data_IF_477234206885
#
_entry.id   IF_477234206885
#
_cell.length_a   1.000
_cell.length_b   1.000
_cell.length_c   1.000
_cell.angle_alpha   90.00
_cell.angle_beta   90.00
_cell.angle_gamma   90.00
#
_symmetry.space_group_name_H-M   'P 1'
#
loop_
_entity.id
_entity.type
_entity.pdbx_description
1 polymer ?
#
# COMPACT_ATOMS: atom_id res chain seq x y z
N UNK A 1 -17.74 -17.36 -18.77
CA UNK A 1 -18.01 -16.00 -19.08
C UNK A 1 -18.93 -15.52 -19.53
N UNK A 2 -19.69 -16.22 -20.30
CA UNK A 2 -21.68 -16.04 -20.72
C UNK A 2 -22.14 -15.91 -19.25
N UNK A 3 -22.50 -16.58 -18.52
CA UNK A 3 -23.67 -17.06 -17.30
C UNK A 3 -23.00 -15.75 -16.86
N UNK A 4 -21.72 -15.15 -16.65
CA UNK A 4 -21.33 -13.83 -15.43
C UNK A 4 -21.68 -12.64 -16.53
N UNK A 5 -22.22 -12.58 -17.97
CA UNK A 5 -22.85 -11.64 -18.39
C UNK A 5 -24.34 -11.52 -18.26
N UNK A 6 -25.25 -12.82 -18.34
CA UNK A 6 -26.38 -12.84 -17.80
C UNK A 6 -26.49 -12.34 -16.06
N UNK A 7 -26.01 -12.55 -15.64
CA UNK A 7 -26.53 -12.15 -14.17
C UNK A 7 -26.58 -10.41 -14.27
N UNK A 8 -25.16 -9.50 -15.17
CA UNK A 8 -25.01 -8.32 -14.63
C UNK A 8 -26.47 -7.47 -15.33
N UNK A 9 -26.66 -8.20 -16.83
CA UNK A 9 -28.62 -7.38 -17.11
C UNK A 9 -29.13 -7.40 -16.58
N UNK A 10 -29.38 -8.53 -15.69
CA UNK A 10 -30.98 -9.03 -15.30
C UNK A 10 -31.10 -7.53 -13.85
N UNK A 11 -29.77 -7.44 -13.02
CA UNK A 11 -30.03 -6.11 -12.37
C UNK A 11 -30.21 -5.11 -12.46
N UNK A 12 -29.69 -4.65 -13.55
CA UNK A 12 -29.67 -3.38 -14.54
C UNK A 12 -31.52 -3.08 -14.74
N UNK A 13 -31.83 -4.10 -14.68
CA UNK A 13 -33.84 -3.95 -15.40
C UNK A 13 -34.11 -3.52 -14.28
N UNK A 14 -34.04 -3.63 -13.11
CA UNK A 14 -34.86 -3.74 -11.68
C UNK A 14 -34.42 -1.92 -10.58
N UNK A 15 -33.72 -1.26 -11.84
CA UNK A 15 -33.41 0.25 -11.22
C UNK A 15 -34.32 1.48 -12.15
N UNK A 16 -35.29 1.02 -13.10
CA UNK A 16 -35.55 2.40 -13.81
C UNK A 16 -36.52 2.58 -13.15
N UNK A 17 -37.61 1.58 -12.36
CA UNK A 17 -39.01 2.02 -12.17
C UNK A 17 -39.34 2.93 -10.37
N UNK A 18 -38.14 3.01 -10.13
CA UNK A 18 -37.86 3.67 -9.00
C UNK A 18 -37.11 5.25 -8.48
N UNK A 19 -37.89 5.94 -9.55
CA UNK A 19 -37.49 7.69 -9.23
C UNK A 19 -38.61 8.23 -8.98
N UNK A 20 -38.41 8.82 -7.92
CA UNK A 20 -40.18 9.78 -7.54
C UNK A 20 -39.83 10.98 -8.07
N UNK A 21 -40.77 11.64 -8.49
CA UNK A 21 -40.89 12.88 -8.95
C UNK A 21 -40.64 14.04 -8.02
N UNK A 22 -39.28 14.80 -8.96
CA UNK A 22 -38.98 15.86 -7.79
C UNK A 22 -39.62 17.18 -8.08
N UNK A 23 -39.92 17.87 -6.83
CA UNK A 23 -41.05 18.83 -6.85
C UNK A 23 -40.06 20.10 -7.78
N UNK A 24 -41.07 21.13 -8.77
CA UNK A 24 -40.58 22.20 -9.20
C UNK A 24 -39.65 23.16 -8.40
N UNK A 25 -38.41 23.72 -8.83
CA UNK A 25 -37.65 25.00 -8.63
C UNK A 25 -38.86 26.30 -7.50
N UNK A 26 -37.96 26.58 -6.52
CA UNK A 26 -38.18 27.98 -6.21
C UNK A 26 -37.48 28.75 -6.61
N UNK A 27 -37.50 30.15 -6.83
CA UNK A 27 -36.48 31.25 -7.56
C UNK A 27 -35.89 31.68 -6.35
N UNK A 28 -34.33 31.52 -6.65
CA UNK A 28 -33.32 32.49 -5.19
C UNK A 28 -33.82 33.92 -5.60
N UNK A 29 -32.94 34.95 -4.47
CA UNK A 29 -33.01 36.10 -4.97
C UNK A 29 -32.00 36.71 -5.41
N UNK A 30 -32.03 37.72 -5.87
CA UNK A 30 -30.81 37.95 -7.06
C UNK A 30 -29.45 38.39 -5.73
N UNK A 31 -27.86 38.25 -6.38
CA UNK A 31 -26.91 38.40 -6.01
C UNK A 31 -26.81 39.62 -6.11
N UNK A 32 -26.46 40.38 -5.05
CA UNK A 32 -25.25 42.08 -5.12
C UNK A 32 -24.21 42.08 -5.16
N UNK A 33 -23.75 43.40 -6.26
CA UNK A 33 -22.79 43.22 -7.10
C UNK A 33 -21.76 43.65 -6.07
N UNK A 34 -20.49 42.44 -6.29
CA UNK A 34 -19.32 42.59 -5.69
C UNK A 34 -18.58 43.84 -5.96
N UNK A 35 -17.35 44.45 -5.06
CA UNK A 35 -16.80 45.69 -5.58
C UNK A 35 -15.25 45.42 -6.88
N UNK A 36 -15.00 46.05 -7.69
CA UNK A 36 -14.44 45.62 -8.48
C UNK A 36 -12.52 45.13 -7.96
N UNK A 37 -12.15 44.16 -8.47
CA UNK A 37 -10.60 43.76 -7.92
C UNK A 37 -9.47 45.13 -9.14
N UNK A 38 -8.78 45.70 -7.96
CA UNK A 38 -7.53 46.05 -8.64
C UNK A 38 -6.96 45.56 -9.79
N UNK A 39 -6.15 46.44 -10.94
CA UNK A 39 -5.49 45.36 -11.28
C UNK A 39 -4.09 44.88 -11.08
N UNK A 40 -4.13 43.89 -11.82
CA UNK A 40 -2.42 43.01 -11.50
C UNK A 40 -2.04 43.13 -12.42
N UNK A 41 -0.75 43.91 -12.58
CA UNK A 41 0.43 44.30 -13.14
C UNK A 41 0.60 43.07 -14.07
N UNK A 42 0.94 42.99 -15.59
CA UNK A 42 2.07 41.84 -16.09
C UNK A 42 2.78 41.22 -15.89
N UNK A 43 2.79 39.94 -15.50
CA UNK A 43 3.82 39.27 -15.11
C UNK A 43 5.14 38.66 -16.81
N UNK A 44 6.34 39.12 -16.60
CA UNK A 44 7.28 38.99 -17.45
C UNK A 44 7.21 37.36 -18.31
N UNK A 45 7.36 37.68 -20.06
CA UNK A 45 7.23 36.87 -20.33
C UNK A 45 8.38 35.54 -20.20
N UNK A 46 7.77 34.65 -20.06
CA UNK A 46 8.34 33.37 -20.19
C UNK A 46 9.42 32.72 -21.46
N UNK A 47 10.55 32.19 -21.50
CA UNK A 47 11.06 31.87 -22.66
C UNK A 47 10.23 30.56 -23.27
N UNK A 48 10.59 30.65 -24.93
CA UNK A 48 9.59 29.70 -25.84
C UNK A 48 10.73 28.34 -25.74
N UNK A 49 10.47 27.45 -25.52
CA UNK A 49 11.05 26.31 -25.27
C UNK A 49 10.62 25.68 -27.35
N UNK A 50 11.91 25.20 -28.05
CA UNK A 50 11.77 24.73 -28.91
C UNK A 50 10.46 23.04 -29.03
N UNK A 51 10.34 22.67 -29.68
CA UNK A 51 8.82 21.57 -29.83
C UNK A 51 9.60 20.18 -29.93
N UNK A 52 9.50 19.20 -28.79
CA UNK A 52 9.75 18.28 -28.85
C UNK A 52 9.09 17.07 -29.64
N UNK A 53 9.95 17.48 -30.72
CA UNK A 53 9.08 16.29 -31.35
C UNK A 53 9.88 14.87 -31.26
N UNK A 54 8.34 13.92 -30.72
CA UNK A 54 8.80 12.45 -29.85
C UNK A 54 8.63 11.79 -31.34
N UNK A 55 8.83 10.11 -31.28
CA UNK A 55 8.93 9.68 -32.63
C UNK A 55 7.41 8.76 -31.82
N UNK A 56 7.01 8.26 -33.05
CA UNK A 56 5.34 7.70 -33.27
C UNK A 56 5.21 6.51 -32.63
N UNK A 57 4.56 6.35 -31.36
CA UNK A 57 4.11 4.89 -30.76
C UNK A 57 2.86 4.33 -31.27
N UNK A 58 3.20 3.44 -32.00
CA UNK A 58 2.19 2.25 -32.64
C UNK A 58 1.48 2.06 -31.29
N UNK A 59 -0.08 2.19 -31.50
CA UNK A 59 -1.00 2.13 -30.91
C UNK A 59 -1.42 0.45 -30.23
N UNK A 60 -1.46 0.25 -29.45
CA UNK A 60 -1.82 -1.55 -28.80
C UNK A 60 -3.17 -1.43 -29.00
N UNK A 61 -3.61 -2.64 -29.84
CA UNK A 61 -4.76 -2.86 -30.36
C UNK A 61 -6.15 -2.88 -29.23
N UNK A 62 -5.95 -2.97 -27.74
CA UNK A 62 -7.12 -2.51 -27.25
C UNK A 62 -7.82 -1.23 -26.35
N UNK A 63 -7.10 -0.22 -27.47
CA UNK A 63 -7.66 1.20 -27.20
C UNK A 63 -8.47 1.28 -28.10
N UNK A 64 -9.30 0.94 -29.07
CA UNK A 64 -9.51 1.22 -30.23
C UNK A 64 -10.96 1.49 -30.04
N UNK A 65 -11.64 0.27 -29.42
CA UNK A 65 -12.87 0.44 -28.59
C UNK A 65 -13.82 0.94 -27.72
N UNK A 66 -12.40 2.11 -26.95
CA UNK A 66 -12.83 2.78 -25.56
C UNK A 66 -13.35 4.43 -26.57
N UNK A 67 -13.09 4.57 -27.60
CA UNK A 67 -12.61 6.45 -27.62
C UNK A 67 -14.18 6.77 -28.46
N UNK A 68 -15.12 5.84 -29.07
CA UNK A 68 -16.02 6.11 -30.00
C UNK A 68 -17.22 6.43 -28.96
N UNK A 69 -17.26 7.68 -28.51
CA UNK A 69 -18.94 8.39 -28.63
C UNK A 69 -19.12 9.39 -27.02
N UNK A 70 -17.71 9.61 -26.36
CA UNK A 70 -17.46 10.77 -25.18
C UNK A 70 -16.67 11.66 -25.45
N UNK A 71 -17.07 13.43 -24.81
CA UNK A 71 -16.69 14.03 -24.97
C UNK A 71 -15.21 14.08 -24.36
N UNK A 72 -14.52 14.74 -25.10
CA UNK A 72 -12.62 14.47 -25.03
C UNK A 72 -12.52 15.11 -23.59
N UNK A 73 -13.22 16.10 -22.86
CA UNK A 73 -12.89 16.93 -21.54
C UNK A 73 -13.04 16.04 -20.38
N UNK A 74 -14.54 15.15 -20.80
CA UNK A 74 -14.86 14.13 -19.93
C UNK A 74 -13.99 12.94 -19.60
N UNK A 75 -13.32 12.63 -20.62
CA UNK A 75 -13.22 11.70 -20.64
C UNK A 75 -11.42 11.67 -20.66
N UNK A 76 -10.82 12.75 -20.41
CA UNK A 76 -9.79 12.69 -19.79
C UNK A 76 -9.59 13.33 -18.44
N UNK A 77 -10.55 13.45 -17.84
CA UNK A 77 -11.12 13.67 -16.24
C UNK A 77 -10.93 12.02 -15.56
N UNK A 78 -12.16 11.43 -16.66
CA UNK A 78 -12.31 9.95 -16.19
C UNK A 78 -11.33 9.11 -16.38
N UNK A 79 -10.15 9.20 -17.03
CA UNK A 79 -8.87 8.52 -17.41
C UNK A 79 -7.69 9.31 -16.54
N UNK A 80 -7.55 9.93 -16.22
CA UNK A 80 -6.99 10.84 -14.70
C UNK A 80 -7.37 9.84 -13.86
N UNK A 81 -8.29 10.04 -13.65
CA UNK A 81 -9.22 9.35 -12.14
C UNK A 81 -9.11 7.79 -12.46
N UNK A 82 -9.09 7.46 -13.46
CA UNK A 82 -9.25 6.11 -13.69
C UNK A 82 -7.70 5.58 -13.99
N UNK A 83 -6.49 6.00 -14.40
CA UNK A 83 -5.11 5.88 -14.15
C UNK A 83 -5.18 6.32 -12.97
N UNK A 84 -5.29 6.64 -11.86
CA UNK A 84 -4.66 7.16 -10.94
C UNK A 84 -5.31 5.90 -9.55
N UNK A 85 -6.75 5.76 -10.25
CA UNK A 85 -7.12 4.39 -9.45
C UNK A 85 -6.56 2.74 -10.07
N UNK A 86 -6.36 2.69 -11.39
CA UNK A 86 -5.53 1.79 -12.03
C UNK A 86 -3.89 1.87 -11.47
N UNK A 87 -3.26 2.78 -11.22
CA UNK A 87 -2.02 2.87 -11.23
C UNK A 87 -1.72 2.05 -9.55
N UNK A 88 -2.34 3.08 -9.11
CA UNK A 88 -2.72 2.20 -7.33
C UNK A 88 -3.17 0.66 -7.28
N UNK A 89 -4.38 0.29 -8.19
CA UNK A 89 -5.40 -1.09 -8.21
C UNK A 89 -4.19 -2.04 -8.95
N UNK A 90 -3.32 -1.42 -9.63
CA UNK A 90 -2.77 -2.51 -10.92
C UNK A 90 -1.20 -3.04 -9.91
N UNK A 91 -0.44 -2.01 -8.95
CA UNK A 91 0.55 -2.18 -7.87
C UNK A 91 -0.02 -3.15 -6.95
N UNK A 92 -1.34 -3.08 -6.57
CA UNK A 92 -2.28 -3.74 -5.48
C UNK A 92 -2.68 -5.40 -6.24
N UNK A 93 -3.31 -5.46 -7.61
CA UNK A 93 -3.62 -6.96 -8.23
C UNK A 93 -2.08 -7.79 -8.43
N UNK A 94 -1.08 -6.89 -8.67
CA UNK A 94 0.24 -7.32 -8.87
C UNK A 94 0.85 -8.01 -7.18
N UNK A 95 0.41 -7.38 -6.25
CA UNK A 95 1.08 -7.80 -4.89
C UNK A 95 -0.02 -8.80 -4.51
N UNK A 96 -1.35 -8.73 -4.77
CA UNK A 96 -1.99 -10.06 -4.82
C UNK A 96 -1.38 -11.35 -5.55
N UNK A 97 -1.73 -10.70 -6.46
CA UNK A 97 -1.02 -12.03 -7.58
C UNK A 97 0.27 -12.68 -7.58
N UNK A 98 0.96 -12.07 -6.93
CA UNK A 98 2.42 -12.54 -6.71
C UNK A 98 2.36 -13.41 -5.13
N UNK A 99 1.68 -12.73 -4.39
CA UNK A 99 1.38 -13.15 -2.83
C UNK A 99 0.31 -14.35 -2.64
N UNK A 100 1.35 -15.43 -2.95
CA UNK A 100 0.46 -17.00 -2.71
C UNK A 100 0.09 -17.08 -1.26
N UNK A 101 0.36 -16.09 -0.25
CA UNK A 101 -0.36 -15.82 1.27
C UNK A 101 -1.67 -15.28 1.14
N UNK A 102 -1.80 -14.19 0.65
CA UNK A 102 -3.34 -13.78 0.54
C UNK A 102 -4.13 -14.56 -0.24
N UNK A 103 -3.51 -15.30 -1.42
CA UNK A 103 -4.76 -16.19 -1.82
C UNK A 103 -5.40 -17.04 -0.67
N UNK A 104 -3.97 -17.46 0.21
CA UNK A 104 -4.49 -18.55 1.40
C UNK A 104 -5.64 -17.98 2.57
N UNK A 105 -4.86 -16.68 2.64
CA UNK A 105 -6.11 -16.14 3.48
C UNK A 105 -7.78 -15.98 2.92
N UNK A 106 -7.53 -15.80 1.87
CA UNK A 106 -9.10 -15.95 0.51
C UNK A 106 -9.56 -17.12 1.43
N UNK A 107 -8.78 -18.00 1.44
CA UNK A 107 -9.14 -19.84 1.21
C UNK A 107 -9.41 -19.71 2.69
N UNK A 108 -8.96 -19.43 3.50
CA UNK A 108 -8.95 -19.45 5.21
C UNK A 108 -10.66 -19.06 5.30
N UNK A 109 -11.07 -19.98 6.83
CA UNK A 109 -12.01 -19.87 6.77
C UNK A 109 -12.54 -19.44 8.50
N UNK A 110 -13.28 -18.27 8.95
CA UNK A 110 -13.43 -18.03 10.28
C UNK A 110 -14.87 -18.34 10.68
N UNK A 111 -14.54 -19.19 11.84
CA UNK A 111 -15.90 -19.89 12.29
C UNK A 111 -16.76 -19.19 13.39
N UNK A 112 -18.00 -18.84 12.93
CA UNK A 112 -19.23 -17.92 13.99
C UNK A 112 -18.68 -17.52 15.21
N UNK A 113 -18.39 -18.35 15.66
CA UNK A 113 -18.07 -17.96 16.85
C UNK A 113 -16.64 -17.07 17.48
N UNK A 114 -15.71 -16.72 16.50
CA UNK A 114 -14.70 -16.34 16.40
C UNK A 114 -14.76 -15.23 15.23
N UNK A 115 -15.58 -15.22 14.57
CA UNK A 115 -16.10 -14.24 13.95
C UNK A 115 -16.73 -12.72 14.82
N UNK A 116 -17.68 -13.40 15.99
CA UNK A 116 -18.22 -12.21 16.69
C UNK A 116 -16.97 -11.74 17.89
N UNK A 117 -15.78 -12.68 18.10
CA UNK A 117 -15.20 -12.04 18.85
C UNK A 117 -14.16 -10.96 18.12
N UNK A 118 -13.68 -11.24 16.31
CA UNK A 118 -12.95 -10.50 15.93
C UNK A 118 -14.29 -9.05 15.48
N UNK A 119 -15.22 -9.29 14.99
CA UNK A 119 -16.15 -8.03 15.34
C UNK A 119 -16.98 -8.26 16.40
N UNK A 120 -16.85 -7.25 17.39
CA UNK A 120 -17.75 -7.21 18.49
C UNK A 120 -19.11 -6.47 18.47
N UNK A 121 -19.51 -6.23 16.41
CA UNK A 121 -20.84 -5.02 16.22
C UNK A 121 -22.04 -6.09 15.76
N UNK A 122 -22.88 -5.30 16.16
CA UNK A 122 -24.54 -5.93 15.84
C UNK A 122 -24.54 -6.01 14.72
N UNK A 123 -25.02 -7.11 13.86
CA UNK A 123 -25.45 -7.07 12.59
C UNK A 123 -26.17 -6.30 11.89
N UNK A 124 -27.20 -5.05 12.44
CA UNK A 124 -27.60 -4.03 11.83
C UNK A 124 -26.87 -2.47 11.15
N UNK A 125 -25.77 -2.25 11.56
CA UNK A 125 -25.00 -1.43 11.52
C UNK A 125 -23.58 -2.08 10.67
N UNK A 126 -23.66 -3.29 10.72
CA UNK A 126 -22.23 -4.26 10.34
C UNK A 126 -21.55 -3.58 9.19
N UNK A 127 -21.84 -3.63 8.06
CA UNK A 127 -21.46 -3.41 6.30
C UNK A 127 -20.27 -2.43 6.69
N UNK A 128 -20.15 -1.31 6.24
CA UNK A 128 -19.67 0.31 6.88
C UNK A 128 -18.53 0.15 7.92
N UNK A 129 -19.37 -0.25 8.98
CA UNK A 129 -18.46 0.16 9.82
C UNK A 129 -17.37 -1.04 10.14
N UNK A 130 -17.48 -2.26 9.72
CA UNK A 130 -16.68 -3.52 9.51
C UNK A 130 -15.63 -2.98 8.62
N UNK A 131 -16.04 -2.38 7.37
CA UNK A 131 -14.68 -2.13 6.30
C UNK A 131 -13.70 -1.23 7.17
N UNK A 132 -14.28 -0.63 7.77
CA UNK A 132 -13.24 0.65 8.33
C UNK A 132 -12.73 -0.37 9.96
N UNK A 133 -13.58 -1.13 10.39
CA UNK A 133 -12.96 -1.54 11.45
C UNK A 133 -11.42 -2.59 10.95
N UNK A 134 -11.98 -3.48 10.01
CA UNK A 134 -11.24 -4.61 8.71
C UNK A 134 -9.84 -3.37 8.51
N UNK A 135 -10.20 -2.56 7.79
CA UNK A 135 -9.19 -1.13 7.26
C UNK A 135 -8.02 -0.74 8.64
N UNK A 136 -8.55 -0.39 10.00
CA UNK A 136 -7.93 -0.21 10.88
C UNK A 136 -6.84 -1.35 11.58
N UNK A 137 -7.83 -2.64 11.46
CA UNK A 137 -7.09 -3.40 12.13
C UNK A 137 -5.43 -4.25 11.21
N UNK A 138 -5.81 -3.98 10.08
CA UNK A 138 -4.78 -4.36 8.89
C UNK A 138 -3.39 -3.07 9.13
N UNK A 139 -4.12 -2.05 9.32
CA UNK A 139 -3.19 -1.27 9.16
C UNK A 139 -2.30 -0.59 10.42
N UNK A 140 -3.34 -1.56 11.20
CA UNK A 140 -2.55 -1.61 12.80
C UNK A 140 -1.53 -2.52 13.08
N UNK A 141 -1.82 -3.72 12.21
CA UNK A 141 -0.89 -4.83 11.95
C UNK A 141 0.50 -4.39 11.32
N UNK A 142 0.42 -3.92 10.15
CA UNK A 142 1.34 -3.54 8.91
C UNK A 142 2.48 -2.23 9.95
N UNK A 143 1.62 -1.18 10.48
CA UNK A 143 2.06 -0.05 10.81
C UNK A 143 3.36 -0.93 12.04
N UNK A 144 2.99 -2.07 13.09
CA UNK A 144 3.91 -2.58 14.06
C UNK A 144 4.52 -3.37 13.03
N UNK A 145 4.49 -3.76 12.38
CA UNK A 145 5.30 -4.77 11.32
C UNK A 145 6.88 -3.61 10.97
N UNK A 146 5.79 -2.05 10.00
CA UNK A 146 6.68 -1.39 9.55
C UNK A 146 7.53 -0.93 10.63
N UNK A 147 7.59 -0.38 11.69
CA UNK A 147 7.61 0.08 12.62
C UNK A 147 8.97 -0.96 14.09
N UNK A 148 8.65 -2.32 13.70
CA UNK A 148 9.72 -3.36 13.61
C UNK A 148 11.29 -3.34 13.16
N UNK A 149 10.69 -3.55 11.72
CA UNK A 149 11.61 -3.37 10.64
C UNK A 149 12.55 -2.49 10.45
N UNK A 150 11.96 -0.80 10.88
CA UNK A 150 12.79 0.09 10.73
C UNK A 150 13.27 0.29 12.20
N UNK A 151 13.30 -0.73 13.49
CA UNK A 151 13.59 -0.42 14.66
C UNK A 151 13.47 0.80 15.42
N UNK A 152 12.56 1.07 14.94
CA UNK A 152 11.30 2.19 15.95
C UNK A 152 10.78 1.63 17.07
N UNK A 153 10.27 2.46 18.36
CA UNK A 153 9.57 2.17 19.18
C UNK A 153 8.15 1.66 18.87
N UNK A 154 7.48 0.87 19.28
CA UNK A 154 6.21 -0.02 19.17
C UNK A 154 5.03 1.27 18.80
N UNK A 155 3.87 1.23 18.16
CA UNK A 155 3.23 2.10 18.08
C UNK A 155 2.71 2.71 19.26
N UNK A 156 2.55 4.28 19.37
CA UNK A 156 1.88 4.67 20.48
C UNK A 156 0.38 4.73 20.64
N UNK A 157 0.13 5.17 22.11
CA UNK A 157 -1.42 5.39 22.36
C UNK A 157 -2.01 5.68 20.90
N UNK A 158 -3.85 5.45 21.16
CA UNK A 158 -4.52 6.92 19.85
C UNK A 158 -4.31 7.87 20.51
N UNK A 159 -3.84 9.03 19.65
CA UNK A 159 -4.55 10.55 19.97
C UNK A 159 -5.56 11.25 19.10
N UNK A 160 -5.85 12.33 19.06
CA UNK A 160 -7.06 13.19 18.34
C UNK A 160 -6.83 13.37 17.03
N UNK A 161 -7.44 13.07 16.09
CA UNK A 161 -7.21 12.99 14.77
C UNK A 161 -6.81 14.77 14.29
N UNK A 162 -5.25 15.02 13.78
CA UNK A 162 -5.10 16.48 13.80
C UNK A 162 -4.87 16.45 11.98
N UNK A 163 -6.00 16.54 11.27
CA UNK A 163 -6.07 16.72 9.75
C UNK A 163 -4.89 17.80 9.26
N UNK A 164 -4.21 18.95 10.20
CA UNK A 164 -3.50 20.03 9.82
C UNK A 164 -2.09 19.57 9.91
N UNK A 165 -1.49 18.39 9.93
CA UNK A 165 -0.05 18.46 10.85
C UNK A 165 0.23 18.16 9.13
N UNK A 166 0.64 18.23 8.60
CA UNK A 166 1.10 17.82 7.21
C UNK A 166 2.08 19.25 6.63
N UNK A 167 1.36 20.43 7.14
CA UNK A 167 2.06 21.97 6.53
C UNK A 167 3.26 22.29 7.31
N UNK A 168 3.24 21.27 8.44
CA UNK A 168 4.78 22.19 9.43
C UNK A 168 6.51 21.43 9.09
N UNK A 169 6.60 21.01 7.58
CA UNK A 169 7.85 20.14 7.38
C UNK A 169 8.82 20.98 7.47
N UNK A 170 8.69 22.51 7.41
CA UNK A 170 10.08 23.54 7.25
C UNK A 170 11.01 23.41 8.40
N UNK A 171 10.45 22.94 9.73
CA UNK A 171 11.34 23.22 11.12
C UNK A 171 11.95 22.17 11.91
N UNK A 172 12.70 20.99 10.51
CA UNK A 172 13.19 19.62 11.38
C UNK A 172 14.47 19.69 10.85
N UNK A 173 15.41 20.65 11.09
CA UNK A 173 16.52 20.50 11.45
C UNK A 173 17.17 19.77 12.11
N UNK A 174 16.83 19.81 13.28
CA UNK A 174 17.45 18.98 14.02
C UNK A 174 16.30 17.68 15.27
N UNK A 175 15.16 17.34 13.75
CA UNK A 175 14.32 16.09 14.40
C UNK A 175 15.00 15.05 14.49
N UNK A 176 15.00 13.81 14.84
CA UNK A 176 15.41 12.53 14.84
C UNK A 176 14.63 11.91 13.43
N UNK A 177 15.19 11.08 12.79
CA UNK A 177 14.43 10.19 11.37
C UNK A 177 12.99 9.02 11.78
N UNK A 178 12.87 9.25 13.46
CA UNK A 178 11.62 8.41 14.18
C UNK A 178 10.67 9.51 14.17
N UNK A 179 11.26 10.72 14.56
CA UNK A 179 10.03 12.38 15.01
C UNK A 179 9.64 12.50 13.67
N UNK A 180 10.30 12.31 12.27
CA UNK A 180 10.00 12.54 11.10
C UNK A 180 8.55 11.37 11.15
N UNK A 181 9.10 10.31 10.97
CA UNK A 181 8.62 9.31 10.74
C UNK A 181 7.17 9.32 11.45
N UNK A 182 6.98 9.66 12.83
CA UNK A 182 6.14 9.82 13.66
C UNK A 182 4.85 10.74 12.89
N UNK A 183 5.29 11.85 12.45
CA UNK A 183 4.50 12.95 11.50
C UNK A 183 4.07 12.32 10.59
N UNK A 184 5.00 11.59 9.33
CA UNK A 184 4.17 11.08 8.21
C UNK A 184 3.70 9.89 8.57
N UNK A 185 3.87 9.35 9.37
CA UNK A 185 2.97 8.09 9.49
C UNK A 185 1.54 7.89 9.48
N UNK A 186 1.07 6.96 8.20
CA UNK A 186 -0.73 7.42 7.74
C UNK A 186 -1.50 7.19 9.10
N UNK A 187 -2.02 8.45 9.60
CA UNK A 187 -2.64 8.58 10.68
C UNK A 187 -4.41 8.56 9.99
N UNK A 188 -5.03 7.76 10.25
CA UNK A 188 -6.23 7.07 9.48
C UNK A 188 -7.49 8.05 10.81
N UNK A 189 -8.17 8.42 10.89
CA UNK A 189 -10.16 9.32 11.47
C UNK A 189 -9.85 7.96 11.94
N UNK A 190 -10.05 6.46 11.36
CA UNK A 190 -10.40 4.99 12.13
C UNK A 190 -9.69 4.70 13.31
N UNK A 191 -8.43 5.39 13.16
CA UNK A 191 -7.25 5.25 14.10
C UNK A 191 -7.01 6.50 15.68
N UNK A 192 -8.09 6.85 15.60
CA UNK A 192 -7.71 8.47 16.23
C UNK A 192 -8.74 7.90 17.73
N UNK A 193 -8.66 8.88 18.41
CA UNK A 193 -9.49 8.94 19.71
C UNK A 193 -11.33 9.67 19.05
N UNK A 194 -10.96 9.76 18.22
CA UNK A 194 -12.26 10.98 17.60
C UNK A 194 -13.36 9.65 16.47
N UNK A 195 -12.76 8.52 16.83
CA UNK A 195 -13.20 7.09 15.91
C UNK A 195 -14.76 6.57 17.00
N UNK A 196 -15.62 7.53 17.17
CA UNK A 196 -17.13 6.88 17.65
C UNK A 196 -17.63 5.42 17.47
N UNK A 197 -16.83 5.21 16.85
CA UNK A 197 -17.59 3.97 16.01
C UNK A 197 -16.74 2.34 16.77
N UNK A 198 -15.73 2.60 16.78
CA UNK A 198 -14.84 1.54 18.02
C UNK A 198 -13.70 2.16 18.52
N UNK A 199 -13.59 1.57 19.92
CA UNK A 199 -12.12 2.16 20.72
C UNK A 199 -11.27 1.44 20.37
N UNK A 200 -10.03 2.06 20.92
CA UNK A 200 -8.58 1.39 20.66
C UNK A 200 -8.09 -0.21 21.72
N UNK A 201 -8.80 -0.29 22.48
CA UNK A 201 -8.97 -1.46 23.29
C UNK A 201 -9.83 -2.48 22.74
N UNK A 202 -10.69 -2.11 22.16
CA UNK A 202 -11.70 -3.00 21.06
C UNK A 202 -10.92 -3.64 20.03
N UNK A 203 -10.11 -2.58 19.55
CA UNK A 203 -9.48 -3.33 18.00
C UNK A 203 -8.36 -4.18 18.45
N UNK A 204 -7.35 -3.98 19.14
CA UNK A 204 -6.04 -4.40 19.76
C UNK A 204 -6.67 -6.26 20.53
N UNK A 205 -7.50 -5.71 20.86
CA UNK A 205 -8.88 -7.11 21.68
C UNK A 205 -9.21 -7.78 20.07
N UNK A 206 -9.72 -7.88 18.89
CA UNK A 206 -9.89 -8.40 17.90
C UNK A 206 -8.58 -8.35 17.09
N UNK A 207 -7.87 -7.66 17.18
CA UNK A 207 -6.38 -8.36 16.34
C UNK A 207 -5.78 -9.41 17.31
N UNK A 208 -5.72 -9.63 18.33
CA UNK A 208 -4.95 -10.47 18.80
C UNK A 208 -6.11 -11.75 18.50
N UNK A 209 -7.55 -11.92 18.73
CA UNK A 209 -7.94 -12.49 17.93
C UNK A 209 -7.66 -13.31 16.64
N UNK A 210 -8.24 -12.28 15.24
CA UNK A 210 -7.19 -12.31 14.37
C UNK A 210 -5.94 -12.84 13.62
N UNK A 211 -4.55 -12.54 14.91
CA UNK A 211 -3.84 -13.08 14.56
C UNK A 211 -3.71 -14.57 15.03
N UNK A 212 -4.51 -14.96 16.29
CA UNK A 212 -4.64 -16.26 16.65
C UNK A 212 -5.05 -17.30 15.34
N UNK A 213 -5.72 -16.44 14.47
CA UNK A 213 -6.77 -17.28 13.26
C UNK A 213 -6.09 -17.25 11.80
N UNK A 214 -5.57 -16.32 11.95
CA UNK A 214 -5.05 -15.78 10.87
C UNK A 214 -3.02 -15.33 10.42
N UNK A 215 -2.87 -15.96 10.78
CA UNK A 215 -1.38 -15.30 11.52
C UNK A 215 -0.41 -15.00 10.40
N UNK A 216 -1.08 -15.39 9.02
CA UNK A 216 -0.42 -15.12 7.69
C UNK A 216 -0.48 -13.34 7.48
N UNK A 217 -0.65 -12.87 8.40
CA UNK A 217 -1.35 -11.28 7.61
C UNK A 217 -0.08 -11.01 8.08
N UNK A 218 0.52 -11.21 9.26
CA UNK A 218 1.42 -10.80 9.56
C UNK A 218 3.00 -11.18 8.69
N UNK A 219 3.20 -12.22 8.46
CA UNK A 219 4.09 -12.97 7.52
C UNK A 219 3.89 -12.14 6.08
N UNK A 220 2.64 -11.57 5.53
CA UNK A 220 2.82 -11.12 4.28
C UNK A 220 3.31 -9.60 4.36
N UNK A 221 3.33 -8.75 5.61
CA UNK A 221 3.80 -7.66 5.84
C UNK A 221 5.38 -7.78 5.80
N UNK A 222 5.80 -8.96 6.92
CA UNK A 222 7.23 -8.79 7.39
C UNK A 222 7.78 -9.18 6.01
N UNK A 223 7.24 -9.63 4.89
CA UNK A 223 7.98 -10.54 3.83
C UNK A 223 8.24 -9.37 3.03
N UNK A 224 6.95 -8.35 2.87
CA UNK A 224 7.14 -7.13 2.18
C UNK A 224 8.29 -6.36 2.26
N UNK A 225 8.37 -6.12 3.50
CA UNK A 225 9.10 -5.10 4.33
C UNK A 225 10.60 -5.83 4.58
N UNK A 226 11.09 -6.92 3.92
CA UNK A 226 12.16 -7.53 3.66
C UNK A 226 12.63 -7.41 2.75
N UNK A 227 11.75 -8.00 1.86
CA UNK A 227 11.98 -8.05 0.39
C UNK A 227 12.62 -6.16 -0.23
N UNK A 228 12.00 -5.31 0.20
CA UNK A 228 12.37 -3.93 -0.17
C UNK A 228 13.81 -4.12 0.61
N UNK A 229 14.05 -4.47 1.41
CA UNK A 229 15.52 -4.15 2.36
C UNK A 229 16.68 -5.04 1.20
N UNK A 230 16.29 -6.30 0.08
CA UNK A 230 17.09 -6.83 -0.32
C UNK A 230 17.89 -6.08 -1.67
N UNK A 231 16.51 -5.54 -2.04
CA UNK A 231 16.61 -5.03 -3.90
C UNK A 231 17.75 -4.33 -3.36
N UNK A 232 17.87 -3.42 -2.16
CA UNK A 232 18.55 -2.14 -2.23
C UNK A 232 20.51 -2.81 -1.82
N UNK A 233 20.29 -3.64 -1.58
CA UNK A 233 21.54 -4.44 -1.30
C UNK A 233 22.72 -5.00 -2.45
N UNK A 234 21.79 -5.43 -3.77
CA UNK A 234 21.95 -5.75 -5.10
C UNK A 234 22.75 -4.38 -5.41
N UNK A 235 21.88 -3.29 -6.01
CA UNK A 235 22.03 -2.02 -6.63
C UNK A 235 23.44 -1.33 -6.00
N UNK A 236 24.16 -1.29 -4.30
CA UNK A 236 25.31 -0.70 -4.19
C UNK A 236 26.72 -1.83 -4.51
N UNK A 237 26.49 -3.08 -4.88
CA UNK A 237 27.81 -4.14 -5.38
C UNK A 237 27.81 -3.46 -6.83
N UNK A 238 27.13 -3.04 -7.98
CA UNK A 238 27.24 -2.87 -9.41
C UNK A 238 28.00 -1.20 -9.47
N UNK A 239 27.79 -0.78 -8.33
CA UNK A 239 28.66 0.92 -8.79
C UNK A 239 29.89 1.09 -7.88
N UNK A 240 30.40 -0.24 -7.18
CA UNK A 240 31.73 -0.03 -6.52
C UNK A 240 32.87 0.77 -7.57
N UNK A 241 33.42 2.07 -7.61
CA UNK A 241 34.45 2.13 -8.53
C UNK A 241 35.46 1.21 -8.00
N UNK A 242 36.10 0.67 -8.95
CA UNK A 242 37.38 0.31 -9.18
C UNK A 242 38.89 0.84 -8.04
N UNK A 243 38.44 0.71 -7.08
CA UNK A 243 39.85 2.01 -6.32
C UNK A 243 41.14 1.53 -6.78
N UNK A 244 41.17 3.01 -7.27
CA UNK A 244 43.08 2.92 -7.80
C UNK A 244 43.65 3.20 -6.53
N UNK A 245 44.71 2.78 -6.28
CA UNK A 245 46.06 2.25 -5.32
C UNK A 245 46.19 3.92 -5.04
N UNK A 246 45.79 4.44 -3.52
CA UNK A 246 46.49 5.63 -3.29
C UNK A 246 47.55 5.78 -2.52
N UNK A 247 48.67 6.54 -3.27
CA UNK A 247 49.76 6.41 -2.42
C UNK A 247 50.00 6.66 -0.95
N UNK A 248 50.45 5.64 -0.17
CA UNK A 248 51.26 6.35 1.08
C UNK A 248 51.85 7.36 0.90
N UNK A 249 51.84 8.40 1.82
CA UNK A 249 52.25 9.59 2.43
C UNK A 249 53.10 9.13 3.43
N UNK A 250 53.91 9.17 3.72
CA UNK A 250 54.67 9.49 4.92
C UNK A 250 53.95 10.55 6.21
N UNK A 251 54.53 10.20 7.30
CA UNK A 251 54.72 10.64 8.40
C UNK A 251 54.97 12.08 8.05
N UNK A 252 55.43 12.87 8.99
CA UNK A 252 56.36 13.97 9.87
C UNK A 252 56.19 14.96 10.61
N UNK A 253 56.48 14.96 11.85
CA UNK A 253 56.80 15.88 12.54
C UNK A 253 55.27 17.18 13.16
N UNK A 254 54.97 17.23 14.86
CA UNK A 254 55.97 17.30 15.55
C UNK A 254 55.64 18.90 15.45
N UNK A 255 55.09 19.40 16.42
CA UNK A 255 55.85 20.87 17.90
C UNK A 255 54.41 21.18 18.76
N UNK A 256 55.12 21.28 19.93
CA UNK A 256 54.28 21.57 21.33
C UNK A 256 54.02 23.46 20.90
N UNK A 257 53.11 23.78 21.72
CA UNK A 257 53.29 25.23 22.67
C UNK A 257 52.62 24.90 22.95
N UNK A 258 52.84 25.06 24.67
CA UNK A 258 52.44 25.81 26.01
C UNK A 258 51.95 27.29 26.32
N UNK A 259 51.14 27.67 26.78
CA UNK A 259 51.34 29.44 27.65
C UNK A 259 49.95 29.52 27.87
N UNK A 260 50.06 29.21 29.41
CA UNK A 260 49.08 30.14 30.63
C UNK A 260 49.03 31.85 30.45
N UNK A 261 47.85 32.42 29.89
CA UNK A 261 47.88 33.68 30.57
C UNK A 261 46.43 34.33 31.03
N UNK A 262 46.38 34.46 32.61
CA UNK A 262 45.45 34.99 32.92
C UNK A 262 45.40 36.39 32.53
N UNK A 263 44.40 37.01 32.36
CA UNK A 263 43.47 38.76 32.15
C UNK A 263 42.22 38.82 32.33
N UNK A 264 42.11 39.11 33.60
CA UNK A 264 40.60 40.06 33.82
C UNK A 264 40.62 41.29 33.52
N UNK A 265 39.65 41.88 32.62
CA UNK A 265 39.37 43.44 32.71
C UNK A 265 37.83 43.05 31.84
N UNK A 266 36.84 43.85 32.73
CA UNK A 266 35.88 44.53 32.46
C UNK A 266 36.31 45.33 31.54
N UNK A 267 35.53 45.45 30.20
CA UNK A 267 34.53 47.18 29.73
C UNK A 267 33.50 46.82 28.94
N UNK A 268 32.58 47.10 28.86
CA UNK A 268 31.37 47.54 28.35
C UNK A 268 32.08 48.33 26.83
N UNK A 269 31.07 47.47 25.56
CA UNK A 269 31.56 48.31 24.38
C UNK A 269 30.23 47.53 23.50
N UNK A 270 29.08 48.09 23.36
CA UNK A 270 28.28 48.54 22.32
C UNK A 270 28.15 47.21 20.64
N UNK A 271 26.99 47.00 20.81
CA UNK A 271 26.17 46.25 19.93
C UNK A 271 26.37 46.90 18.70
N UNK A 272 27.66 46.41 18.20
CA UNK A 272 27.84 45.68 16.65
C UNK A 272 27.20 44.03 15.72
N UNK A 273 26.54 44.29 15.73
CA UNK A 273 25.51 43.61 14.81
C UNK A 273 26.43 42.65 13.85
N UNK A 274 27.33 42.26 13.67
CA UNK A 274 27.76 41.18 12.37
C UNK A 274 27.24 39.85 12.33
N UNK A 275 25.97 40.55 10.97
CA UNK A 275 25.47 39.28 10.90
C UNK A 275 26.67 38.51 10.33
N UNK A 276 27.32 37.65 10.91
CA UNK A 276 27.59 36.02 10.66
C UNK A 276 26.96 35.45 9.69
N UNK A 277 27.17 35.66 8.14
CA UNK A 277 26.76 34.55 7.58
C UNK A 277 27.54 33.12 7.76
N UNK A 278 26.00 32.43 8.26
CA UNK A 278 26.12 31.35 8.72
C UNK A 278 26.76 30.51 7.40
N UNK A 279 28.11 30.20 6.92
CA UNK A 279 27.62 28.91 6.23
C UNK A 279 26.19 27.82 6.09
N UNK A 280 26.20 27.65 4.95
CA UNK A 280 24.84 26.41 5.33
C UNK A 280 25.73 25.05 5.57
N UNK A 281 25.72 24.69 6.65
CA UNK A 281 25.77 23.41 6.87
C UNK A 281 25.14 22.14 6.06
N UNK A 282 26.21 21.59 4.87
CA UNK A 282 25.95 20.45 3.66
C UNK A 282 24.86 19.55 4.90
N UNK A 283 24.25 19.32 4.81
CA UNK A 283 23.33 17.84 5.42
C UNK A 283 24.11 16.59 4.80
N UNK A 284 24.39 15.83 5.39
CA UNK A 284 25.05 14.28 5.47
C UNK A 284 24.02 13.95 4.11
N UNK A 285 24.87 13.65 3.80
CA UNK A 285 23.70 13.11 2.31
C UNK A 285 23.18 11.72 2.75
N UNK A 286 23.39 10.84 3.47
CA UNK A 286 23.15 10.05 4.23
C UNK A 286 21.67 9.96 5.10
N UNK A 287 21.85 11.26 4.98
CA UNK A 287 19.81 11.91 6.03
C UNK A 287 18.93 11.40 4.60
N UNK A 288 19.25 12.39 3.15
CA UNK A 288 18.20 12.35 2.09
C UNK A 288 17.94 11.37 2.02
N UNK A 289 18.86 10.17 1.70
CA UNK A 289 18.52 8.83 1.01
C UNK A 289 17.87 7.96 2.23
N UNK A 290 17.72 8.90 3.44
CA UNK A 290 16.66 7.45 4.44
C UNK A 290 15.17 8.04 4.55
N UNK A 291 14.98 9.45 3.97
CA UNK A 291 13.38 10.02 3.46
C UNK A 291 12.97 9.79 2.41
N UNK A 292 13.87 9.60 1.47
CA UNK A 292 13.14 9.14 0.28
C UNK A 292 12.82 7.62 0.64
N UNK A 293 13.79 6.95 0.83
CA UNK A 293 13.12 5.10 1.21
C UNK A 293 12.09 4.73 2.15
N UNK A 294 11.95 6.06 3.45
CA UNK A 294 10.58 5.79 4.02
C UNK A 294 9.37 6.41 2.99
N UNK A 295 9.26 6.88 2.07
CA UNK A 295 8.60 6.94 0.99
C UNK A 295 8.04 6.27 0.37
N UNK A 296 9.00 4.92 0.00
CA UNK A 296 8.70 4.32 -0.29
C UNK A 296 7.87 3.11 0.17
N UNK A 297 8.27 3.06 1.82
CA UNK A 297 7.80 2.31 2.62
C UNK A 297 6.31 2.14 3.34
N UNK A 298 6.34 3.60 2.61
CA UNK A 298 4.68 4.21 2.97
C UNK A 298 3.40 3.90 2.04
N UNK A 299 4.29 4.50 0.83
CA UNK A 299 3.60 3.98 -0.57
C UNK A 299 3.30 1.94 -0.59
N UNK A 300 4.23 1.36 -0.43
CA UNK A 300 3.91 -0.22 0.09
C UNK A 300 2.86 -0.58 0.65
N UNK A 301 3.23 0.00 1.86
CA UNK A 301 1.94 -0.23 2.92
C UNK A 301 0.70 0.19 2.59
N UNK A 302 0.63 1.13 2.02
CA UNK A 302 -0.97 1.17 1.52
C UNK A 302 -1.30 0.61 0.42
N UNK A 303 -0.48 0.27 -0.09
CA UNK A 303 -1.23 -0.81 -1.41
C UNK A 303 -1.25 -2.48 -0.86
N UNK A 304 -0.65 -2.58 0.27
CA UNK A 304 -0.64 -3.86 0.96
C UNK A 304 -2.00 -4.13 1.82
N UNK A 305 -1.99 -2.72 2.59
CA UNK A 305 -3.02 -2.82 3.54
C UNK A 305 -4.41 -3.11 2.75
N UNK A 306 -4.53 -1.91 2.05
CA UNK A 306 -6.26 -1.87 1.01
C UNK A 306 -5.56 -3.19 0.38
N UNK A 307 -5.36 -4.12 0.10
CA UNK A 307 -5.41 -5.20 -0.65
C UNK A 307 -6.33 -6.42 0.32
N UNK A 308 -5.13 -6.68 1.89
CA UNK A 308 -5.23 -7.29 2.89
C UNK A 308 -6.53 -6.92 3.23
N UNK A 309 -7.36 -5.67 3.14
CA UNK A 309 -8.30 -4.79 3.84
C UNK A 309 -9.82 -5.56 2.97
N UNK A 310 -9.35 -5.47 1.76
CA UNK A 310 -10.28 -5.92 0.75
C UNK A 310 -10.59 -7.82 1.05
N UNK A 311 -9.90 -8.32 1.20
CA UNK A 311 -9.48 -9.76 1.04
C UNK A 311 -10.20 -10.21 2.17
N UNK A 312 -9.66 -9.52 3.71
CA UNK A 312 -10.37 -9.25 5.30
C UNK A 312 -11.90 -9.39 4.67
N UNK A 313 -11.64 -8.28 4.63
CA UNK A 313 -13.30 -7.95 4.39
C UNK A 313 -14.58 -9.03 3.34
N UNK A 314 -14.01 -9.32 2.34
CA UNK A 314 -14.38 -10.95 2.29
C UNK A 314 -14.41 -11.67 2.95
N UNK A 315 -13.57 -12.56 3.14
CA UNK A 315 -13.72 -13.17 4.41
C UNK A 315 -14.44 -13.54 5.86
N UNK A 316 -14.87 -12.00 6.43
CA UNK A 316 -14.97 -11.80 7.55
C UNK A 316 -17.03 -11.48 6.94
N UNK A 317 -17.05 -11.00 5.78
CA UNK A 317 -18.31 -10.62 5.67
C UNK A 317 -19.07 -12.15 4.86
N UNK A 318 -18.53 -13.34 4.41
CA UNK A 318 -19.26 -14.56 4.02
C UNK A 318 -19.88 -14.69 5.15
N UNK A 319 -20.76 -14.99 5.44
CA UNK A 319 -21.56 -16.34 6.58
C UNK A 319 -21.56 -17.51 5.79
N UNK A 320 -20.41 -18.21 4.69
CA UNK A 320 -20.55 -19.39 4.27
C UNK A 320 -20.31 -20.17 5.42
N UNK A 321 -21.06 -21.24 5.25
CA UNK A 321 -21.22 -22.46 6.27
C UNK A 321 -19.27 -22.76 6.15
N UNK A 322 -18.36 -22.27 6.50
CA UNK A 322 -17.36 -22.95 6.32
C UNK A 322 -16.95 -24.54 6.29
N UNK A 323 -17.78 -24.52 7.28
CA UNK A 323 -18.60 -26.64 7.78
C UNK A 323 -18.63 -27.17 6.08
N UNK A 324 -19.88 -26.69 5.29
CA UNK A 324 -20.09 -26.60 3.87
C UNK A 324 -18.96 -26.73 2.77
N UNK A 325 -18.15 -25.77 2.73
CA UNK A 325 -17.23 -25.59 1.82
C UNK A 325 -15.97 -26.52 1.99
N UNK A 326 -15.82 -27.01 3.06
CA UNK A 326 -14.84 -27.98 4.07
C UNK A 326 -15.53 -29.33 3.46
N UNK A 327 -16.58 -29.35 3.52
CA UNK A 327 -16.82 -30.50 2.91
C UNK A 327 -17.03 -31.21 1.40
N UNK A 328 -17.41 -29.97 0.84
CA UNK A 328 -17.00 -29.70 -0.58
C UNK A 328 -15.86 -30.03 -1.16
N UNK A 329 -14.75 -29.32 -0.11
CA UNK A 329 -13.44 -29.38 -0.64
C UNK A 329 -12.95 -30.94 -0.88
N UNK A 330 -13.28 -31.60 0.82
CA UNK A 330 -12.99 -32.85 0.66
C UNK A 330 -13.48 -34.17 0.25
N UNK A 331 -14.85 -33.74 -0.33
CA UNK A 331 -15.53 -34.39 -1.26
C UNK A 331 -14.71 -34.59 -2.98
N UNK A 332 -14.30 -33.52 -3.02
CA UNK A 332 -13.56 -33.02 -4.21
C UNK A 332 -11.80 -33.38 -4.54
N UNK A 333 -11.49 -33.61 -3.45
CA UNK A 333 -10.16 -34.38 -2.98
C UNK A 333 -10.55 -35.64 -3.14
N UNK A 334 -12.03 -36.04 -2.61
CA UNK A 334 -11.81 -38.12 -2.44
C UNK A 334 -12.38 -38.47 -4.12
N UNK A 335 -13.18 -37.51 -4.80
CA UNK A 335 -13.24 -37.68 -6.76
C UNK A 335 -12.07 -37.63 -6.96
N UNK A 336 -10.91 -36.85 -6.97
CA UNK A 336 -9.76 -36.44 -7.74
C UNK A 336 -8.98 -37.67 -7.34
N UNK A 337 -9.19 -38.59 -6.16
CA UNK A 337 -7.92 -39.30 -5.63
C UNK A 337 -8.81 -41.04 -6.24
N UNK A 338 -9.99 -40.92 -6.28
CA UNK A 338 -10.45 -41.92 -6.58
C UNK A 338 -10.71 -41.73 -8.27
N UNK A 339 -10.39 -40.94 -9.18
CA UNK A 339 -10.41 -40.65 -10.39
C UNK A 339 -8.74 -41.20 -10.76
N UNK A 340 -7.64 -40.59 -9.89
CA UNK A 340 -6.35 -40.93 -10.14
C UNK A 340 -6.09 -42.55 -9.90
N UNK A 341 -6.92 -43.47 -8.93
CA UNK A 341 -6.42 -44.27 -8.69
C UNK A 341 -7.11 -45.28 -9.93
N UNK A 342 -8.32 -45.10 -10.33
CA UNK A 342 -9.10 -45.67 -11.68
C UNK A 342 -8.04 -45.69 -13.08
N UNK A 343 -7.28 -44.42 -12.97
CA UNK A 343 -6.52 -44.53 -13.83
C UNK A 343 -5.35 -45.27 -13.99
N UNK A 344 -4.64 -45.17 -12.96
CA UNK A 344 -3.81 -46.14 -12.43
C UNK A 344 -3.89 -47.57 -13.10
N UNK A 345 -5.28 -48.29 -12.33
CA UNK A 345 -5.52 -49.63 -12.55
C UNK A 345 -5.78 -49.69 -13.93
N UNK A 346 -6.10 -48.43 -15.01
CA UNK A 346 -6.62 -48.91 -16.59
C UNK A 346 -5.41 -49.16 -16.58
N UNK A 347 -4.23 -48.46 -16.79
CA UNK A 347 -2.64 -48.06 -17.36
C UNK A 347 -2.02 -49.43 -16.86
N UNK A 348 -2.15 -50.14 -16.22
CA UNK A 348 -1.37 -51.48 -15.29
C UNK A 348 -1.91 -52.82 -16.13
N UNK A 349 -3.53 -52.49 -16.23
CA UNK A 349 -4.16 -53.37 -17.14
C UNK A 349 -3.75 -53.63 -18.63
N UNK A 350 -3.37 -52.58 -19.29
CA UNK A 350 -3.31 -52.79 -20.49
C UNK A 350 -1.79 -52.69 -20.86
N UNK A 351 -0.72 -52.38 -19.86
CA UNK A 351 0.29 -53.04 -19.72
C UNK A 351 0.63 -54.43 -20.15
N UNK A 352 -0.44 -55.32 -18.45
CA UNK A 352 -0.47 -56.62 -18.41
C UNK A 352 -0.89 -57.49 -20.15
N UNK A 353 -2.07 -56.44 -20.65
CA UNK A 353 -2.21 -57.35 -22.11
C UNK A 353 -0.98 -57.20 -22.80
N UNK A 354 -0.37 -55.70 -23.25
CA UNK A 354 0.88 -55.98 -23.70
C UNK A 354 1.56 -56.52 -23.96
N UNK A 355 2.13 -56.74 -22.63
CA UNK A 355 3.09 -58.12 -22.56
C UNK A 355 2.69 -59.80 -22.54
N UNK A 356 1.41 -59.67 -22.41
CA UNK A 356 1.13 -61.31 -22.59
C UNK A 356 1.14 -61.53 -24.00
N UNK A 357 0.32 -60.14 -25.35
CA UNK A 357 0.48 -60.28 -26.65
C UNK A 357 2.21 -60.42 -26.86
N UNK A 358 3.10 -59.26 -26.04
CA UNK A 358 4.60 -59.77 -27.04
C UNK A 358 4.73 -61.49 -26.37
N UNK A 359 4.57 -62.16 -25.43
CA UNK A 359 5.01 -63.38 -24.99
C UNK A 359 4.49 -64.21 -26.07
N UNK A 360 2.75 -64.28 -26.56
CA UNK A 360 2.18 -64.95 -28.01
C UNK A 360 3.12 -64.74 -28.83
N UNK A 361 3.34 -63.78 -29.48
CA UNK A 361 4.53 -63.39 -30.78
C UNK A 361 5.77 -63.96 -30.36
N UNK A 362 6.19 -64.24 -29.40
CA UNK A 362 7.57 -64.89 -29.41
C UNK A 362 7.52 -66.67 -29.24
N UNK A 363 6.25 -66.91 -28.81
CA UNK A 363 6.36 -68.31 -29.02
C UNK A 363 5.88 -68.86 -30.24
N UNK A 364 5.49 -67.79 -30.71
CA UNK A 364 4.74 -68.37 -31.95
C UNK A 364 6.18 -68.01 -33.68
N UNK A 365 7.14 -67.49 -33.48
CA UNK A 365 8.31 -67.37 -33.35
C UNK A 365 9.30 -68.44 -33.48
#
# INVERSE_FOLDING_TARGET
>A
MMLLLLISFSLMAQFVDAFPQFPMFTPMPMFQPMPMFQQIPPSPMFPTFPPFTMPPIKPLPLFDKLFNETNVADNILLFSKIASTLSSGMHAAALIYNNKDIEKIMEMCIEKEDRKKIIPFKKRKAKKILEKYVRAMVETIGLNELRSELKFQPLPPWTSFNETETEKMETFANATVEDIYNQREPKSKDRSLDNKKFTEQELYTSIAHLEKKIPLIREVFKKEYSDHRRDESKDKSKDKPKEEPIPKKKSDEEEDSESDEDYDSDEDSEEKKKKKEEKPEEKPKDEEDRRDKIGGYIAEFKAVSQALTSTLQGVLSHDRDCKEEKRKKEEEEKKKKKSSEEKEKKKKKEETVKSAEQKKKKDQA
#
